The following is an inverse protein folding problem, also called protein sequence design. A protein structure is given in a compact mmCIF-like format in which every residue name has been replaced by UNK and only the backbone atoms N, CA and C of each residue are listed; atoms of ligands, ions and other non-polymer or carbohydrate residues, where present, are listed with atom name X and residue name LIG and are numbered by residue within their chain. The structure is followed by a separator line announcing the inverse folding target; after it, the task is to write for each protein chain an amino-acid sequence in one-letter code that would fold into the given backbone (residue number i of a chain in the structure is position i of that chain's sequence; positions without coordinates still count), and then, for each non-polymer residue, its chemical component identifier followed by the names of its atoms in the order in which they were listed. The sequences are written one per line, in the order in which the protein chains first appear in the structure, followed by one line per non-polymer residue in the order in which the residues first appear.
data_IF_174519061279
#
_entry.id   IF_174519061279
#
_cell.length_a   1.000
_cell.length_b   1.000
_cell.length_c   1.000
_cell.angle_alpha   90.00
_cell.angle_beta   90.00
_cell.angle_gamma   90.00
#
_symmetry.space_group_name_H-M   'P 1'
#
loop_
_entity.id
_entity.type
_entity.pdbx_description
1 polymer ?
#
# COMPACT_ATOMS: atom_id res chain seq x y z
N UNK A 1 -1.90 11.93 -27.70
CA UNK A 1 -2.65 10.32 -27.96
C UNK A 1 -3.22 10.08 -26.28
N UNK A 2 -3.65 9.55 -25.79
CA UNK A 2 -4.82 9.40 -24.80
C UNK A 2 -4.04 8.51 -23.96
N UNK A 3 -3.57 8.52 -23.15
CA UNK A 3 -3.39 7.19 -22.19
C UNK A 3 -4.00 6.40 -21.26
N UNK A 4 -4.98 5.49 -21.83
CA UNK A 4 -6.16 4.77 -21.36
C UNK A 4 -5.91 4.46 -19.57
N UNK A 5 -4.65 3.93 -18.90
CA UNK A 5 -3.71 3.73 -18.08
C UNK A 5 -4.19 4.85 -17.00
N UNK A 6 -3.91 5.72 -17.29
CA UNK A 6 -4.13 7.28 -16.49
C UNK A 6 -5.43 8.00 -16.41
N UNK A 7 -6.13 7.02 -17.47
CA UNK A 7 -7.58 7.57 -17.48
C UNK A 7 -8.81 6.68 -16.41
N UNK A 8 -8.24 5.26 -16.77
CA UNK A 8 -8.93 4.16 -15.96
C UNK A 8 -8.79 4.52 -14.56
N UNK A 9 -7.57 5.11 -13.98
CA UNK A 9 -6.68 5.51 -12.17
C UNK A 9 -7.76 6.87 -12.57
N UNK A 10 -7.79 7.87 -13.03
CA UNK A 10 -8.34 9.59 -12.64
C UNK A 10 -9.86 9.07 -12.89
N UNK A 11 -10.88 8.28 -13.59
CA UNK A 11 -12.06 8.10 -13.81
C UNK A 11 -12.58 6.83 -13.01
N UNK A 12 -12.56 6.16 -13.59
CA UNK A 12 -12.37 4.64 -13.10
C UNK A 12 -12.70 4.30 -11.41
N UNK A 13 -11.15 4.38 -11.44
CA UNK A 13 -10.77 4.04 -10.03
C UNK A 13 -11.23 4.90 -8.97
N UNK A 14 -10.94 6.44 -9.36
CA UNK A 14 -11.50 7.60 -8.51
C UNK A 14 -13.27 7.15 -8.26
N UNK A 15 -14.00 6.90 -9.16
CA UNK A 15 -15.12 6.67 -8.89
C UNK A 15 -15.99 5.40 -8.21
N UNK A 16 -14.84 4.32 -8.19
CA UNK A 16 -15.44 3.52 -7.67
C UNK A 16 -14.97 3.84 -6.11
N UNK A 17 -13.98 4.49 -5.85
CA UNK A 17 -13.74 5.00 -4.22
C UNK A 17 -15.22 5.70 -3.88
N UNK A 18 -15.14 7.05 -4.64
CA UNK A 18 -16.39 8.20 -4.16
C UNK A 18 -17.67 7.19 -3.98
N UNK A 19 -18.01 6.00 -4.82
CA UNK A 19 -19.11 5.15 -5.07
C UNK A 19 -19.23 4.38 -3.58
N UNK A 20 -18.03 3.71 -3.19
CA UNK A 20 -17.96 3.18 -1.71
C UNK A 20 -17.80 4.30 -0.73
N UNK A 21 -18.18 5.74 -0.80
CA UNK A 21 -18.47 6.61 0.10
C UNK A 21 -17.24 7.22 0.92
N UNK A 22 -15.81 7.06 -0.26
CA UNK A 22 -14.54 8.19 0.10
C UNK A 22 -13.86 8.76 -0.91
N UNK A 23 -13.57 9.96 0.05
CA UNK A 23 -12.98 10.82 -0.42
C UNK A 23 -11.35 10.28 0.04
N UNK A 24 -10.46 11.15 -1.12
CA UNK A 24 -9.00 11.86 -1.02
C UNK A 24 -8.81 12.59 -0.21
N UNK A 25 -7.55 12.81 0.89
CA UNK A 25 -7.35 13.39 1.80
C UNK A 25 -5.51 13.26 1.53
N UNK A 26 -4.72 14.79 1.76
CA UNK A 26 -3.66 14.39 2.05
C UNK A 26 -3.62 14.83 3.35
N UNK A 27 -2.77 14.39 4.18
CA UNK A 27 -2.08 14.75 5.66
C UNK A 27 -0.54 14.91 5.76
N UNK A 28 -0.54 15.95 6.45
CA UNK A 28 1.16 16.04 6.60
C UNK A 28 1.13 15.78 7.66
N UNK A 29 2.92 14.76 7.90
CA UNK A 29 3.16 13.86 8.87
C UNK A 29 4.17 14.43 9.95
N UNK A 30 4.38 15.32 9.43
CA UNK A 30 5.96 16.26 9.98
C UNK A 30 5.62 17.83 9.40
N UNK A 31 6.27 18.75 10.06
CA UNK A 31 6.53 20.20 9.42
C UNK A 31 7.16 19.92 8.28
N UNK A 32 7.92 19.29 8.17
CA UNK A 32 9.40 19.10 7.25
C UNK A 32 9.52 18.70 5.36
N UNK A 33 7.53 18.33 5.88
CA UNK A 33 6.77 18.47 4.32
C UNK A 33 6.27 17.14 3.65
N UNK A 34 6.50 16.25 4.63
CA UNK A 34 5.82 14.91 4.48
C UNK A 34 4.78 14.56 4.61
N UNK A 35 3.91 14.18 3.08
CA UNK A 35 2.60 14.11 3.23
C UNK A 35 2.00 12.72 2.85
N UNK A 36 1.05 11.97 3.41
CA UNK A 36 0.61 10.97 3.28
C UNK A 36 -0.66 10.92 2.43
N UNK A 37 -0.95 10.99 1.47
CA UNK A 37 -2.16 10.93 0.52
C UNK A 37 -3.23 9.55 0.65
N UNK A 38 -4.19 9.26 1.18
CA UNK A 38 -5.38 8.86 0.79
C UNK A 38 -6.89 8.85 0.66
N UNK A 39 -7.00 7.42 0.68
CA UNK A 39 -8.64 7.87 0.60
C UNK A 39 -9.27 7.42 1.36
N UNK A 40 -10.29 7.90 2.38
CA UNK A 40 -10.59 7.57 3.86
C UNK A 40 -12.48 7.61 3.86
N UNK A 41 -12.76 7.35 4.61
CA UNK A 41 -14.71 7.29 4.71
C UNK A 41 -15.11 9.02 4.91
N UNK A 42 -15.77 9.56 3.92
CA UNK A 42 -16.28 10.53 4.13
C UNK A 42 -17.37 10.79 5.87
N UNK A 43 -16.68 11.24 6.43
CA UNK A 43 -17.57 11.21 7.68
C UNK A 43 -18.73 12.10 7.57
N UNK A 44 -19.93 11.37 8.15
CA UNK A 44 -21.01 12.16 8.09
C UNK A 44 -20.50 12.86 9.21
N UNK A 45 -20.31 14.65 8.59
CA UNK A 45 -20.16 15.58 9.43
C UNK A 45 -21.57 15.74 10.62
N UNK A 46 -21.71 15.21 11.69
CA UNK A 46 -22.27 15.76 12.84
C UNK A 46 -21.27 15.37 14.11
N UNK A 47 -21.48 16.93 14.07
CA UNK A 47 -20.95 17.34 15.50
C UNK A 47 -21.80 17.07 16.81
N UNK A 48 -21.79 15.83 16.85
CA UNK A 48 -22.64 15.01 17.45
C UNK A 48 -21.49 14.20 18.80
N UNK A 49 -21.35 14.52 19.52
CA UNK A 49 -20.41 13.46 20.55
C UNK A 49 -21.21 11.95 20.52
N UNK A 50 -20.31 11.39 20.25
CA UNK A 50 -21.45 9.89 19.86
C UNK A 50 -21.60 9.66 21.10
N UNK A 51 -23.02 9.61 21.89
CA UNK A 51 -23.68 9.13 22.97
C UNK A 51 -23.04 7.85 22.79
N UNK A 52 -22.50 6.89 24.21
CA UNK A 52 -21.85 5.76 24.54
C UNK A 52 -23.14 5.10 23.81
N UNK A 53 -23.19 4.20 22.81
CA UNK A 53 -24.08 3.44 22.24
C UNK A 53 -23.53 3.09 20.74
N UNK A 54 -23.67 3.87 19.89
CA UNK A 54 -23.20 4.28 18.52
C UNK A 54 -21.96 2.81 18.46
N UNK A 55 -22.20 1.80 17.46
CA UNK A 55 -21.56 0.82 17.10
C UNK A 55 -20.51 1.78 16.05
N UNK A 56 -19.32 1.56 16.76
CA UNK A 56 -18.06 2.67 16.59
C UNK A 56 -17.59 0.77 15.29
N UNK A 57 -17.69 1.68 13.56
CA UNK A 57 -17.29 0.77 12.16
C UNK A 57 -15.63 0.70 12.94
N UNK A 58 -15.68 -0.77 12.63
CA UNK A 58 -14.38 -1.14 12.68
C UNK A 58 -13.15 -0.56 11.23
N UNK A 59 -12.24 -0.12 11.88
CA UNK A 59 -11.30 0.82 10.80
C UNK A 59 -10.45 -0.28 10.31
N UNK A 60 -10.16 -0.38 8.82
CA UNK A 60 -9.21 -1.06 8.34
C UNK A 60 -8.34 -0.56 6.83
N UNK A 61 -6.96 -0.83 7.21
CA UNK A 61 -6.37 -0.25 6.50
C UNK A 61 -5.61 -1.00 5.61
N UNK A 62 -5.29 -0.60 4.22
CA UNK A 62 -5.42 -1.21 3.22
C UNK A 62 -3.97 -0.51 2.55
N UNK A 63 -2.71 -1.70 2.89
CA UNK A 63 -1.28 -1.10 2.40
C UNK A 63 -0.99 -1.93 1.18
N UNK A 64 -0.80 -1.02 0.01
CA UNK A 64 -0.76 -1.45 -1.28
C UNK A 64 1.07 -2.30 -1.38
N UNK A 65 1.20 -2.78 -2.69
CA UNK A 65 2.30 -3.59 -3.17
C UNK A 65 3.24 -2.32 -3.66
N UNK A 66 4.46 -2.97 -4.46
CA UNK A 66 5.62 -1.90 -4.28
C UNK A 66 5.40 -1.37 -5.95
N UNK A 67 4.59 -2.44 -7.00
CA UNK A 67 4.29 -1.97 -8.39
C UNK A 67 3.40 -1.10 -8.42
N UNK A 68 2.36 -0.51 -7.86
CA UNK A 68 1.09 -0.02 -7.96
C UNK A 68 1.02 1.45 -6.61
N UNK A 69 -0.27 2.19 -6.86
CA UNK A 69 -1.01 2.72 -5.49
C UNK A 69 -1.48 2.11 -4.97
N UNK A 70 -2.27 2.80 -3.60
CA UNK A 70 -3.55 2.57 -2.98
C UNK A 70 -4.68 1.66 -3.65
N UNK A 71 -4.93 2.17 -4.19
CA UNK A 71 -6.30 2.28 -5.27
C UNK A 71 -6.18 1.61 -6.47
N UNK A 72 -5.03 1.49 -6.80
CA UNK A 72 -4.73 0.39 -7.92
C UNK A 72 -4.69 -1.11 -7.60
N UNK A 73 -3.76 -0.99 -6.28
CA UNK A 73 -4.23 -2.58 -5.68
C UNK A 73 -5.44 -2.46 -5.02
N UNK A 74 -5.77 -1.77 -4.14
CA UNK A 74 -7.25 -2.11 -3.54
C UNK A 74 -8.68 -1.86 -3.93
N UNK A 75 -8.76 -1.00 -4.97
CA UNK A 75 -9.74 -0.40 -5.36
C UNK A 75 -11.11 -1.95 -5.66
N UNK A 76 -11.07 -2.89 -5.53
CA UNK A 76 -11.83 -4.01 -5.70
C UNK A 76 -12.57 -4.32 -4.39
N UNK A 77 -11.55 -4.54 -3.38
CA UNK A 77 -11.86 -4.96 -1.77
C UNK A 77 -12.57 -3.59 -1.62
N UNK A 78 -12.13 -2.31 -1.88
CA UNK A 78 -12.63 -1.62 -0.89
C UNK A 78 -14.43 -1.39 -0.92
N UNK A 79 -14.96 -1.36 -2.16
CA UNK A 79 -16.92 -1.74 -1.98
C UNK A 79 -17.08 -2.69 -1.09
N UNK A 80 -16.83 -3.97 -1.33
CA UNK A 80 -17.01 -5.43 -0.30
C UNK A 80 -16.74 -4.56 1.00
N UNK A 81 -15.72 -4.54 0.99
CA UNK A 81 -14.80 -3.93 2.76
C UNK A 81 -16.23 -2.86 3.24
N UNK A 82 -16.39 -1.77 2.93
CA UNK A 82 -17.35 -0.87 2.75
C UNK A 82 -18.63 -0.72 3.13
N UNK A 83 -19.37 -1.74 2.33
CA UNK A 83 -20.35 -2.44 2.13
C UNK A 83 -21.05 -3.28 3.31
N UNK A 84 -19.95 -4.38 4.12
CA UNK A 84 -19.71 -4.93 5.33
C UNK A 84 -19.53 -3.95 6.34
N UNK A 85 -19.65 -2.90 6.59
CA UNK A 85 -20.13 -1.94 7.56
C UNK A 85 -18.58 -1.46 8.05
N UNK A 86 -17.45 -1.55 7.53
CA UNK A 86 -15.91 -1.21 7.82
C UNK A 86 -15.68 -0.21 7.22
N UNK A 87 -15.10 0.78 8.07
CA UNK A 87 -14.37 1.99 7.86
C UNK A 87 -13.06 1.72 7.16
N UNK A 88 -12.65 1.93 5.78
CA UNK A 88 -12.15 1.45 5.13
C UNK A 88 -11.18 2.90 4.41
N UNK A 89 -9.42 2.83 4.97
CA UNK A 89 -8.70 3.64 5.00
C UNK A 89 -7.70 2.80 3.63
N UNK A 90 -6.94 3.49 2.37
CA UNK A 90 -6.38 3.30 1.62
C UNK A 90 -5.32 4.82 1.21
N UNK A 91 -4.02 3.94 1.92
CA UNK A 91 -3.29 5.08 2.12
C UNK A 91 -1.95 4.63 0.54
N UNK A 92 -1.79 5.81 0.20
CA UNK A 92 0.07 5.73 -1.06
C UNK A 92 1.02 6.07 0.18
N UNK A 93 1.81 4.63 -0.23
CA UNK A 93 3.02 5.10 0.64
C UNK A 93 4.13 6.09 -0.17
N UNK A 94 4.53 6.31 0.75
CA UNK A 94 5.65 7.70 0.54
C UNK A 94 6.28 7.05 -0.73
N UNK A 95 6.39 7.82 -1.67
CA UNK A 95 6.95 8.35 -2.79
C UNK A 95 5.93 7.25 -3.76
N UNK A 96 5.31 6.90 -3.63
CA UNK A 96 4.05 6.30 -4.36
C UNK A 96 3.02 7.66 -4.49
N UNK A 97 2.05 6.66 -5.69
CA UNK A 97 0.77 7.42 -6.14
C UNK A 97 0.47 9.08 -5.31
N UNK A 98 -0.18 9.77 -4.55
CA UNK A 98 0.16 11.28 -4.44
C UNK A 98 0.95 11.39 -3.06
N UNK A 99 1.26 10.74 -2.29
CA UNK A 99 2.45 10.78 -0.90
C UNK A 99 3.96 10.91 -1.34
N UNK A 100 4.38 11.81 -0.43
CA UNK A 100 5.65 12.58 -0.97
C UNK A 100 6.66 12.94 0.39
N UNK A 101 7.93 12.81 0.38
CA UNK A 101 8.73 13.55 1.65
C UNK A 101 10.21 14.06 1.37
N UNK A 102 10.24 14.93 1.40
CA UNK A 102 11.71 15.65 1.16
C UNK A 102 13.26 14.81 2.05
N UNK A 103 12.37 13.68 3.28
CA UNK A 103 13.43 13.22 3.89
C UNK A 103 13.98 12.23 3.24
N UNK A 104 15.65 11.81 3.65
CA UNK A 104 16.00 10.94 3.01
C UNK A 104 16.30 9.26 3.32
N UNK A 105 15.23 9.23 4.12
CA UNK A 105 14.57 7.72 4.69
C UNK A 105 14.28 7.20 3.75
N UNK A 106 14.75 5.81 3.25
CA UNK A 106 13.92 4.88 2.19
C UNK A 106 13.70 3.45 3.32
N UNK A 107 13.07 3.32 4.12
CA UNK A 107 12.63 1.80 4.81
C UNK A 107 11.51 1.42 5.40
N UNK A 108 11.35 0.27 5.33
CA UNK A 108 9.96 -0.02 5.71
C UNK A 108 9.45 0.65 7.17
N UNK A 109 10.49 0.93 8.10
CA UNK A 109 10.38 1.42 9.07
C UNK A 109 9.63 3.29 8.80
N UNK A 110 10.40 3.64 7.85
CA UNK A 110 9.87 5.07 7.55
C UNK A 110 8.87 4.85 7.00
N UNK A 111 8.58 4.21 6.47
CA UNK A 111 6.48 4.04 5.69
C UNK A 111 5.89 3.36 6.78
N UNK A 112 5.99 2.50 7.57
CA UNK A 112 4.92 2.46 8.88
C UNK A 112 5.52 3.52 9.50
N UNK A 113 6.29 4.68 10.05
CA UNK A 113 6.13 5.56 10.69
C UNK A 113 4.99 6.79 9.74
N UNK A 114 5.44 7.34 8.96
CA UNK A 114 4.33 7.81 8.37
C UNK A 114 2.93 7.62 7.97
N UNK A 115 2.94 6.37 7.97
CA UNK A 115 1.14 5.77 7.80
C UNK A 115 0.81 5.76 9.22
N UNK A 116 1.37 5.54 10.43
CA UNK A 116 0.92 5.30 11.79
C UNK A 116 0.73 6.59 11.57
N UNK A 117 1.95 7.98 12.00
CA UNK A 117 1.34 9.50 12.08
C UNK A 117 0.14 9.46 11.32
N UNK A 118 0.11 9.91 9.99
CA UNK A 118 -1.20 10.27 9.31
C UNK A 118 -2.20 9.32 9.97
N UNK A 119 -2.36 8.03 10.52
CA UNK A 119 -3.57 7.58 10.59
C UNK A 119 -3.75 8.19 12.52
N UNK A 120 -2.83 8.29 13.14
CA UNK A 120 -3.17 8.96 14.59
C UNK A 120 -3.89 10.58 14.51
N UNK A 121 -3.48 11.54 13.02
CA UNK A 121 -3.72 12.97 13.11
C UNK A 121 -5.56 12.54 12.59
N UNK A 122 -5.52 11.28 12.04
CA UNK A 122 -7.10 11.03 11.51
C UNK A 122 -8.15 10.77 12.76
N UNK A 123 -7.50 10.20 13.91
CA UNK A 123 -8.38 9.98 15.20
C UNK A 123 -7.95 8.57 15.77
N UNK A 124 -7.53 7.89 14.81
CA UNK A 124 -7.00 6.47 14.92
C UNK A 124 -6.45 6.12 15.92
N UNK A 125 -5.50 7.05 16.85
CA UNK A 125 -4.34 6.95 17.95
C UNK A 125 -5.34 6.02 18.87
N UNK A 126 -7.09 5.74 19.34
CA UNK A 126 -7.64 5.68 20.41
C UNK A 126 -8.51 4.62 20.14
N UNK A 127 -8.65 4.25 18.29
CA UNK A 127 -8.97 3.46 17.61
C UNK A 127 -8.37 2.37 17.23
N UNK A 128 -8.00 0.85 17.60
CA UNK A 128 -7.08 0.15 17.28
C UNK A 128 -7.56 -0.19 15.54
N UNK A 129 -6.58 -0.23 14.77
CA UNK A 129 -7.54 -1.04 13.57
C UNK A 129 -6.95 -2.48 12.64
N UNK A 130 -7.44 -2.79 12.13
CA UNK A 130 -6.88 -3.58 11.21
C UNK A 130 -6.07 -3.69 10.01
N UNK A 131 -4.99 -3.75 10.32
CA UNK A 131 -3.99 -3.42 8.42
C UNK A 131 -4.06 -4.30 7.71
N UNK A 132 -4.13 -4.59 6.20
CA UNK A 132 -4.06 -5.77 5.35
C UNK A 132 -2.94 -4.93 4.20
N UNK A 133 -2.21 -5.67 4.42
CA UNK A 133 -0.55 -5.33 3.09
C UNK A 133 -0.75 -6.42 2.70
N UNK A 134 -0.13 -5.99 1.09
CA UNK A 134 -0.32 -7.11 0.05
C UNK A 134 1.04 -6.73 -0.64
N UNK A 135 2.52 -7.68 -0.37
CA UNK A 135 3.86 -8.01 -1.14
C UNK A 135 4.79 -6.76 -0.01
N UNK A 136 4.80 -5.81 -0.34
CA UNK A 136 5.57 -5.19 0.17
C UNK A 136 5.01 -4.43 1.18
N UNK A 137 3.81 -3.85 1.23
CA UNK A 137 2.41 -3.68 2.11
C UNK A 137 2.45 -4.11 3.32
N UNK A 138 2.79 -6.11 3.51
CA UNK A 138 2.79 -6.69 4.36
C UNK A 138 3.90 -6.17 5.34
N UNK A 139 4.83 -6.38 4.41
CA UNK A 139 6.51 -6.02 5.06
C UNK A 139 6.06 -4.57 6.07
N UNK A 140 5.44 -3.99 5.31
CA UNK A 140 4.90 -2.56 5.98
C UNK A 140 3.90 -2.71 7.50
N UNK A 141 3.46 -3.58 6.89
CA UNK A 141 1.65 -3.81 8.14
C UNK A 141 2.68 -4.18 9.14
N UNK A 142 3.52 -5.50 8.99
CA UNK A 142 4.99 -5.85 10.39
C UNK A 142 4.86 -5.33 10.97
N UNK A 143 5.95 -4.20 10.32
CA UNK A 143 6.44 -2.61 10.85
C UNK A 143 5.64 -2.40 11.66
N UNK A 144 4.32 -2.05 11.47
CA UNK A 144 3.43 -0.90 12.09
C UNK A 144 2.85 -1.98 13.03
N UNK A 145 2.45 -2.96 13.21
CA UNK A 145 2.27 -3.62 14.25
C UNK A 145 3.47 -3.95 15.44
N UNK A 146 4.34 -4.06 15.20
CA UNK A 146 5.61 -3.93 16.04
C UNK A 146 5.60 -2.60 16.29
N UNK A 147 6.14 -1.68 15.74
CA UNK A 147 6.46 -0.67 16.07
C UNK A 147 5.01 0.01 17.32
N UNK A 148 3.81 -0.12 16.93
CA UNK A 148 2.64 0.85 16.92
C UNK A 148 1.27 -0.04 17.50
N UNK A 149 1.54 -1.11 18.40
CA UNK A 149 0.70 -1.99 18.73
C UNK A 149 -0.33 -1.17 19.47
N UNK A 150 -0.52 0.11 20.06
CA UNK A 150 -1.29 0.44 20.55
C UNK A 150 -2.53 1.34 19.08
N UNK A 151 -1.97 0.99 18.22
CA UNK A 151 -3.31 1.33 16.68
C UNK A 151 -3.15 0.38 16.16
N UNK A 152 -2.52 -0.68 16.04
CA UNK A 152 -2.08 -2.25 15.26
C UNK A 152 -3.05 -3.40 16.14
N UNK A 153 -4.46 -3.55 15.65
CA UNK A 153 -5.26 -4.55 16.30
C UNK A 153 -4.51 -6.00 15.81
N UNK A 154 -4.75 -5.87 14.48
CA UNK A 154 -4.52 -7.29 13.62
C UNK A 154 -3.73 -6.82 12.17
N UNK A 155 -3.39 -8.02 11.52
CA UNK A 155 -2.55 -8.00 10.85
C UNK A 155 -3.06 -8.93 9.68
N UNK A 156 -3.28 -8.90 8.16
CA UNK A 156 -3.94 -9.34 7.71
C UNK A 156 -2.43 -9.43 5.99
N UNK A 157 -2.17 -10.63 6.02
CA UNK A 157 -0.82 -9.94 4.61
C UNK A 157 -1.58 -11.45 3.50
N UNK A 158 -0.92 -11.10 2.35
CA UNK A 158 -1.45 -11.70 1.09
C UNK A 158 0.17 -11.33 0.24
N UNK A 159 0.81 -12.39 -0.07
CA UNK A 159 1.62 -12.38 -1.03
C UNK A 159 3.19 -11.90 -0.66
N UNK A 160 3.36 -11.41 0.90
CA UNK A 160 4.46 -11.09 1.49
C UNK A 160 5.26 -12.20 2.60
N UNK A 161 6.34 -12.04 2.33
CA UNK A 161 7.15 -12.54 3.89
C UNK A 161 7.02 -12.20 4.85
N UNK A 162 7.38 -13.18 5.78
CA UNK A 162 7.69 -12.35 7.37
C UNK A 162 9.13 -11.83 7.39
N UNK A 163 10.30 -12.64 6.26
CA UNK A 163 11.25 -11.49 6.06
C UNK A 163 11.59 -12.22 4.80
N UNK A 164 12.67 -10.58 4.17
CA UNK A 164 13.41 -10.77 2.85
C UNK A 164 14.44 -10.87 2.75
N UNK A 165 15.29 -11.99 2.66
CA UNK A 165 16.95 -11.89 2.58
C UNK A 165 17.17 -11.85 1.16
N UNK A 166 18.34 -11.66 1.26
CA UNK A 166 19.24 -12.36 -0.17
C UNK A 166 18.88 -13.21 -1.27
N UNK A 167 19.20 -14.68 -0.05
CA UNK A 167 19.17 -15.73 -1.25
C UNK A 167 17.47 -15.63 -1.68
N UNK A 168 16.73 -15.06 -0.59
CA UNK A 168 15.00 -14.79 -1.11
C UNK A 168 14.82 -14.42 -2.39
N UNK A 169 15.77 -13.25 -2.49
CA UNK A 169 15.44 -12.57 -3.32
C UNK A 169 16.14 -13.08 -4.98
N UNK A 170 17.51 -14.25 -5.32
CA UNK A 170 18.46 -14.50 -5.90
C UNK A 170 17.74 -15.60 -6.30
N UNK A 171 16.66 -16.56 -5.47
CA UNK A 171 15.87 -17.41 -5.83
C UNK A 171 15.13 -17.25 -6.75
N UNK A 172 14.15 -15.62 -6.07
CA UNK A 172 13.21 -15.23 -7.51
C UNK A 172 13.46 -14.95 -8.47
N UNK A 173 14.46 -13.98 -8.68
CA UNK A 173 15.16 -13.41 -9.65
C UNK A 173 15.21 -14.47 -10.75
N UNK A 174 16.22 -15.36 -10.36
CA UNK A 174 16.40 -16.53 -11.17
C UNK A 174 15.48 -17.45 -11.76
N UNK A 175 14.01 -17.41 -11.31
CA UNK A 175 12.91 -18.63 -11.13
C UNK A 175 11.90 -17.39 -12.48
N UNK A 176 12.42 -16.20 -12.47
CA UNK A 176 11.81 -15.00 -12.90
C UNK A 176 12.70 -14.56 -14.26
N UNK A 177 13.81 -14.88 -14.44
CA UNK A 177 14.56 -14.76 -15.88
C UNK A 177 15.13 -13.05 -15.50
N UNK A 178 14.86 -12.67 -14.91
CA UNK A 178 15.38 -11.17 -13.76
C UNK A 178 16.29 -10.59 -13.70
N UNK A 179 17.27 -9.85 -14.14
CA UNK A 179 18.68 -9.51 -13.87
C UNK A 179 18.84 -8.83 -12.47
N UNK A 180 17.80 -7.96 -12.32
CA UNK A 180 17.50 -7.44 -10.44
C UNK A 180 16.43 -7.17 -10.04
N UNK A 181 16.22 -6.65 -9.15
CA UNK A 181 15.04 -6.48 -8.26
C UNK A 181 14.08 -5.01 -9.13
N UNK A 182 15.16 -4.45 -8.95
CA UNK A 182 14.56 -2.78 -9.77
C UNK A 182 14.13 -3.19 -11.72
N UNK A 183 15.10 -3.91 -12.28
CA UNK A 183 14.28 -4.24 -13.58
C UNK A 183 13.29 -5.19 -13.34
N UNK A 184 12.95 -5.99 -12.25
CA UNK A 184 11.49 -6.50 -12.70
C UNK A 184 10.76 -5.37 -12.01
N UNK A 185 10.48 -4.60 -11.08
CA UNK A 185 9.75 -3.75 -9.92
C UNK A 185 9.33 -2.53 -10.63
N UNK A 186 10.42 -2.70 -11.72
CA UNK A 186 10.66 -0.65 -12.48
C UNK A 186 10.77 -0.97 -13.56
N UNK A 187 10.05 -1.64 -14.05
CA UNK A 187 10.02 -1.86 -15.88
C UNK A 187 9.95 -0.93 -16.59
N UNK A 188 10.91 -0.58 -17.51
CA UNK A 188 11.34 0.31 -18.56
C UNK A 188 10.52 -0.02 -19.65
N UNK A 189 10.59 -1.52 -19.58
CA UNK A 189 10.57 -1.90 -21.53
C UNK A 189 8.74 -2.58 -21.17
N UNK A 190 8.04 -2.63 -22.47
CA UNK A 190 6.75 -3.16 -22.35
C UNK A 190 7.05 -4.98 -21.98
N UNK A 191 7.58 -5.61 -22.44
CA UNK A 191 8.29 -7.07 -21.79
C UNK A 191 8.49 -7.21 -20.51
N UNK A 192 9.42 -6.14 -19.54
CA UNK A 192 9.18 -6.00 -18.24
C UNK A 192 7.58 -5.36 -17.78
N UNK A 193 6.89 -4.86 -18.24
CA UNK A 193 5.84 -4.78 -18.09
C UNK A 193 4.65 -6.62 -17.60
N UNK A 194 4.88 -6.67 -19.25
CA UNK A 194 4.35 -8.44 -19.55
C UNK A 194 4.95 -9.13 -18.37
N UNK A 195 5.99 -9.18 -18.53
CA UNK A 195 7.05 -10.06 -16.95
C UNK A 195 6.46 -9.72 -15.55
N UNK A 196 6.22 -8.28 -15.36
CA UNK A 196 5.98 -8.52 -14.02
C UNK A 196 4.05 -8.68 -13.95
N UNK A 197 3.33 -8.53 -14.59
CA UNK A 197 2.21 -9.08 -14.47
C UNK A 197 2.11 -10.50 -14.56
N UNK A 198 2.60 -11.21 -15.87
CA UNK A 198 2.30 -12.65 -15.28
C UNK A 198 2.96 -13.45 -14.61
N UNK A 199 3.88 -12.51 -13.53
CA UNK A 199 3.99 -13.31 -11.84
C UNK A 199 3.26 -12.40 -10.87
N UNK A 200 2.86 -11.69 -11.14
CA UNK A 200 1.80 -10.75 -10.17
C UNK A 200 0.14 -11.51 -10.40
N UNK A 201 0.26 -12.04 -11.26
CA UNK A 201 -1.59 -12.15 -11.52
C UNK A 201 -1.92 -14.22 -12.06
N UNK A 202 -2.58 -14.65 -11.30
CA UNK A 202 -2.88 -16.38 -11.04
C UNK A 202 -2.86 -16.60 -12.32
N UNK A 203 -3.75 -15.80 -13.25
CA UNK A 203 -4.25 -15.85 -14.92
C UNK A 203 -3.46 -14.98 -15.52
N UNK A 204 -2.66 -15.05 -16.19
CA UNK A 204 -2.13 -13.93 -16.65
C UNK A 204 -3.20 -13.03 -17.68
N UNK A 205 -3.47 -11.74 -17.31
CA UNK A 205 -4.66 -10.63 -18.10
C UNK A 205 -4.38 -10.58 -19.47
N UNK A 206 -5.18 -10.97 -20.45
CA UNK A 206 -4.73 -10.31 -21.85
C UNK A 206 -4.81 -8.92 -21.45
N UNK A 207 -3.63 -8.13 -21.87
CA UNK A 207 -3.50 -7.09 -22.44
C UNK A 207 -3.17 -6.44 -23.49
N UNK A 208 -3.94 -5.74 -23.94
CA UNK A 208 -2.92 -5.07 -25.67
C UNK A 208 -1.71 -4.52 -25.65
N UNK A 209 -0.60 -4.51 -26.14
CA UNK A 209 0.46 -3.82 -25.87
C UNK A 209 0.05 -2.61 -25.66
N UNK A 210 -0.31 -1.69 -26.16
CA UNK A 210 -1.05 -0.15 -26.08
C UNK A 210 -1.45 0.08 -24.61
N UNK A 211 -2.31 -0.83 -23.85
CA UNK A 211 -2.44 -0.33 -22.62
C UNK A 211 -1.07 -0.86 -21.34
N UNK A 212 -0.36 -1.92 -22.34
CA UNK A 212 0.90 -2.04 -21.41
C UNK A 212 1.84 -0.79 -21.83
N UNK A 213 2.27 -0.30 -22.87
CA UNK A 213 2.86 1.26 -23.23
C UNK A 213 2.47 2.19 -22.42
N UNK A 214 1.06 1.95 -22.07
CA UNK A 214 0.44 3.12 -21.52
C UNK A 214 0.78 3.59 -19.54
N UNK A 215 1.01 1.82 -19.50
CA UNK A 215 1.55 1.56 -17.78
C UNK A 215 3.03 2.53 -17.49
N UNK A 216 3.83 2.00 -18.82
CA UNK A 216 5.29 3.03 -18.51
C UNK A 216 4.68 4.33 -18.62
N UNK A 217 3.84 5.16 -19.25
CA UNK A 217 4.15 6.01 -19.35
C UNK A 217 3.11 7.04 -18.52
N UNK A 218 2.68 6.06 -17.06
CA UNK A 218 1.53 6.53 -16.17
C UNK A 218 3.23 6.93 -15.12
N UNK A 219 2.87 8.55 -14.91
CA UNK A 219 3.66 9.27 -14.21
C UNK A 219 4.02 8.26 -12.95
N UNK A 220 5.58 7.36 -13.34
CA UNK A 220 6.31 6.95 -12.05
C UNK A 220 7.55 8.12 -12.33
N UNK A 221 7.61 8.98 -12.88
CA UNK A 221 8.09 10.54 -12.40
C UNK A 221 8.05 11.31 -11.81
N UNK A 222 8.15 11.22 -10.28
CA UNK A 222 9.07 11.99 -9.61
C UNK A 222 9.70 10.74 -8.62
N UNK A 223 9.37 9.49 -8.56
CA UNK A 223 9.85 9.08 -7.05
C UNK A 223 10.52 7.30 -8.19
N UNK A 224 11.14 7.05 -9.33
CA UNK A 224 11.70 6.09 -9.78
C UNK A 224 12.57 5.79 -8.91
N UNK A 225 13.61 6.88 -8.92
CA UNK A 225 14.70 7.20 -8.12
C UNK A 225 14.61 6.59 -6.58
N UNK A 226 13.67 7.39 -5.64
CA UNK A 226 13.65 6.88 -4.42
C UNK A 226 12.89 4.94 -3.76
N UNK A 227 11.94 5.08 -5.38
CA UNK A 227 11.77 3.67 -5.05
C UNK A 227 12.71 2.57 -5.48
N UNK A 228 13.74 2.74 -6.55
CA UNK A 228 15.02 2.03 -6.06
C UNK A 228 15.97 2.25 -5.59
N UNK A 229 16.21 3.19 -4.61
CA UNK A 229 16.04 3.50 -3.42
C UNK A 229 15.94 2.59 -2.16
N UNK A 230 14.50 2.24 -2.47
CA UNK A 230 13.66 1.46 -1.42
C UNK A 230 13.49 0.03 -1.05
N UNK A 231 13.66 -0.66 -3.21
CA UNK A 231 14.57 -2.09 -3.39
C UNK A 231 15.57 -2.16 -3.35
N UNK A 232 16.46 -1.43 -3.21
CA UNK A 232 17.89 -1.84 -2.49
C UNK A 232 18.02 -1.81 -1.32
N UNK A 233 17.43 -1.05 -0.22
CA UNK A 233 17.70 -1.35 0.99
C UNK A 233 16.56 -2.08 1.57
N UNK A 234 15.83 -2.90 0.67
CA UNK A 234 14.85 -4.01 0.85
C UNK A 234 15.45 -5.48 0.84
N UNK A 235 16.48 -5.12 0.63
CA UNK A 235 17.74 -6.57 0.42
C UNK A 235 17.95 -6.79 1.54
N UNK A 236 18.13 -7.78 2.08
CA UNK A 236 18.60 -7.90 3.01
C UNK A 236 17.41 -7.50 4.85
N UNK A 237 16.72 -6.66 4.56
CA UNK A 237 15.49 -6.60 5.75
C UNK A 237 15.37 -7.66 6.65
N UNK A 238 16.11 -7.52 7.55
CA UNK A 238 15.36 -8.64 8.54
C UNK A 238 14.84 -8.02 9.93
N UNK A 239 13.66 -8.30 10.08
CA UNK A 239 12.77 -8.07 11.29
C UNK A 239 13.10 -9.05 12.06
N UNK A 240 13.71 -9.69 12.93
CA UNK A 240 13.55 -10.39 14.18
C UNK A 240 12.02 -9.78 14.89
N UNK A 241 11.36 -11.28 14.08
CA UNK A 241 10.26 -10.89 15.21
C UNK A 241 10.15 -11.61 16.60
N UNK A 242 10.88 -10.84 17.23
CA UNK A 242 11.13 -11.50 18.88
C UNK A 242 9.41 -11.50 19.75
N UNK A 243 9.72 -12.76 20.14
CA UNK A 243 8.48 -13.28 20.59
C UNK A 243 7.65 -12.91 21.59
N UNK A 244 7.26 -11.73 21.48
CA UNK A 244 5.93 -10.78 21.48
C UNK A 244 4.55 -10.60 20.30
N UNK A 245 5.44 -10.66 19.55
CA UNK A 245 4.08 -11.20 18.12
C UNK A 245 2.87 -12.26 18.43
N UNK A 246 3.21 -12.93 19.50
CA UNK A 246 2.64 -13.79 20.09
C UNK A 246 0.88 -13.61 20.65
N UNK A 247 0.58 -12.23 20.05
CA UNK A 247 -0.47 -11.69 20.53
C UNK A 247 -1.34 -10.78 19.86
N UNK A 248 -0.81 -11.05 17.84
CA UNK A 248 -1.79 -10.74 17.00
C UNK A 248 -2.15 -12.09 16.28
N UNK A 249 -3.31 -11.54 16.16
CA UNK A 249 -3.83 -12.74 14.87
C UNK A 249 -3.44 -12.06 13.58
N UNK A 250 -2.38 -13.20 12.95
CA UNK A 250 -1.82 -12.41 11.51
C UNK A 250 -2.44 -13.58 10.94
N UNK A 251 -3.18 -13.09 9.58
CA UNK A 251 -3.86 -14.48 8.73
C UNK A 251 -3.12 -14.02 7.77
N UNK A 252 -1.98 -15.07 7.37
CA UNK A 252 -1.36 -15.12 5.58
C UNK A 252 -2.29 -15.81 4.63
N UNK A 253 -2.70 -15.08 3.89
CA UNK A 253 -3.33 -15.41 2.65
C UNK A 253 -2.22 -15.91 1.19
N UNK A 254 -1.96 -17.43 1.32
CA UNK A 254 -1.22 -17.60 0.20
C UNK A 254 -1.84 -17.95 -1.04
#
# INVERSE_FOLDING_TARGET
MVNWVQMLRTHFVARLAKNAGLRQHAVAVDDDGTTVNLWLPKKKQTGAATTAGGNQRHAVVLVHGFAGDGMMTWGFQVGALAARGHDVYVPDLVHFGGSTSPAPHRSVAFQAHCLATALGKLGLAGQRCTVVGFSYGGLVAFEMAAAFPGLVRSVVVSGADVAYTAAMNDVLLQRLGAGSMTDLMLPETVGGVERLFSTAFYKKPFLPRRLLSDFLKVPSEPFVWQRDQLLRRLIGWRKYINKRAQYFSVILLC
#
